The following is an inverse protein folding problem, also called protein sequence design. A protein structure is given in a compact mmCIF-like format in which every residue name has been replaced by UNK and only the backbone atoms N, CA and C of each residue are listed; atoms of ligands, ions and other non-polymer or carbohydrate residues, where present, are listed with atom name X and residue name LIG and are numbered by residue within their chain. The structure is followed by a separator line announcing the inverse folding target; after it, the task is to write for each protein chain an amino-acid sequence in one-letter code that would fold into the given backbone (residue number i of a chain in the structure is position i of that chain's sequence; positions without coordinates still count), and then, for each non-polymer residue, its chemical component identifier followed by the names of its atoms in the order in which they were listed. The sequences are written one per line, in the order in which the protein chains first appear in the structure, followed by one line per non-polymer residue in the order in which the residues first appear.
data_IF_271595231684
#
_entry.id   IF_271595231684
#
_cell.length_a   1.000
_cell.length_b   1.000
_cell.length_c   1.000
_cell.angle_alpha   90.00
_cell.angle_beta   90.00
_cell.angle_gamma   90.00
#
_symmetry.space_group_name_H-M   'P 1'
#
loop_
_entity.id
_entity.type
_entity.pdbx_description
1 polymer ?
#
# COMPACT_ATOMS: atom_id res chain seq x y z
N UNK A 1 -5.49 10.51 27.19
CA UNK A 1 -5.26 9.48 26.24
C UNK A 1 -7.06 8.80 25.23
N UNK A 2 -7.10 9.75 24.15
CA UNK A 2 -8.39 9.48 23.48
C UNK A 2 -8.68 8.49 23.23
N UNK A 3 -9.90 7.55 23.12
CA UNK A 3 -9.94 6.50 22.38
C UNK A 3 -10.12 7.06 21.22
N UNK A 4 -9.84 6.02 19.83
CA UNK A 4 -10.05 6.91 18.58
C UNK A 4 -11.36 6.55 18.44
N UNK A 5 -12.05 7.40 17.47
CA UNK A 5 -13.45 7.55 17.31
C UNK A 5 -13.91 5.80 16.28
N UNK A 6 -15.39 5.36 16.18
CA UNK A 6 -15.35 3.92 15.30
C UNK A 6 -14.82 4.42 14.09
N UNK A 7 -15.11 5.65 13.44
CA UNK A 7 -14.15 5.81 11.78
C UNK A 7 -13.18 5.68 11.90
N UNK A 8 -12.56 6.45 12.72
CA UNK A 8 -10.92 5.79 12.52
C UNK A 8 -10.36 4.63 12.67
N UNK A 9 -11.36 3.71 13.48
CA UNK A 9 -10.96 2.37 13.24
C UNK A 9 -10.84 1.53 12.24
N UNK A 10 -11.66 1.93 11.29
CA UNK A 10 -12.14 1.56 9.69
C UNK A 10 -11.35 2.02 9.10
N UNK A 11 -10.49 2.86 8.94
CA UNK A 11 -9.63 3.91 7.98
C UNK A 11 -8.86 2.93 7.42
N UNK A 12 -8.40 2.93 6.16
CA UNK A 12 -7.43 2.58 6.06
C UNK A 12 -5.78 2.99 6.05
N UNK A 13 -4.89 2.47 6.74
CA UNK A 13 -3.50 3.08 7.02
C UNK A 13 -3.09 4.31 5.74
N UNK A 14 -3.31 4.38 4.63
CA UNK A 14 -3.17 5.55 3.63
C UNK A 14 -4.30 6.37 4.07
N UNK A 15 -5.41 6.07 4.28
CA UNK A 15 -6.00 7.34 4.38
C UNK A 15 -6.64 8.17 6.11
N UNK A 16 -6.03 6.80 7.16
CA UNK A 16 -5.43 7.93 7.89
C UNK A 16 -4.40 8.52 8.11
N UNK A 17 -3.40 8.47 7.39
CA UNK A 17 -2.44 9.01 7.84
C UNK A 17 -2.35 10.30 5.97
N UNK A 18 -3.61 10.63 5.61
CA UNK A 18 -4.06 11.14 4.76
C UNK A 18 -3.48 11.64 3.92
N UNK A 19 -2.75 10.32 3.42
CA UNK A 19 -1.65 10.38 2.08
C UNK A 19 -2.64 10.02 0.55
N UNK A 20 -2.87 10.91 -0.13
CA UNK A 20 -3.54 11.67 -1.55
C UNK A 20 -2.96 10.57 -2.26
N UNK A 21 -1.70 10.35 -2.43
CA UNK A 21 -0.71 10.06 -3.56
C UNK A 21 0.31 8.77 -3.49
N UNK A 22 0.37 8.16 -3.72
CA UNK A 22 1.49 6.70 -3.40
C UNK A 22 2.62 6.51 -4.62
N UNK A 23 3.56 6.62 -3.90
CA UNK A 23 4.60 6.95 -4.84
C UNK A 23 5.57 5.64 -5.28
N UNK A 24 5.92 5.42 -6.47
CA UNK A 24 6.71 4.48 -6.75
C UNK A 24 7.53 4.78 -6.64
N UNK A 25 8.56 5.38 -6.11
CA UNK A 25 9.92 5.70 -5.29
C UNK A 25 9.98 5.65 -3.86
N UNK A 26 9.18 5.72 -3.32
CA UNK A 26 8.67 4.70 -2.05
C UNK A 26 8.85 3.24 -1.62
N UNK A 27 10.45 2.97 -1.90
CA UNK A 27 10.48 1.65 -2.07
C UNK A 27 10.22 0.88 -0.35
N UNK A 28 10.23 1.04 0.43
CA UNK A 28 10.46 1.05 1.69
C UNK A 28 8.38 0.89 2.31
N UNK A 29 7.57 2.02 1.76
CA UNK A 29 6.35 1.83 1.99
C UNK A 29 5.90 0.81 1.09
N UNK A 30 6.14 0.55 -0.68
CA UNK A 30 5.83 -0.65 -1.20
C UNK A 30 5.95 -2.08 -1.19
N UNK A 31 7.48 -2.16 -0.38
CA UNK A 31 7.53 -3.56 -0.13
C UNK A 31 6.71 -3.98 1.13
N UNK A 32 6.41 -3.10 1.92
CA UNK A 32 5.04 -3.33 2.85
C UNK A 32 3.90 -4.31 2.22
N UNK A 33 3.72 -3.81 1.38
CA UNK A 33 2.90 -4.21 0.52
C UNK A 33 3.14 -5.54 -0.47
N UNK A 34 4.11 -6.20 -0.48
CA UNK A 34 4.62 -7.26 -1.07
C UNK A 34 4.69 -8.33 -0.21
N UNK A 35 4.34 -9.83 -0.65
CA UNK A 35 5.16 -10.78 -0.09
C UNK A 35 6.57 -10.80 -0.13
N UNK A 36 7.19 -11.74 0.78
CA UNK A 36 8.55 -11.94 0.55
C UNK A 36 9.06 -12.93 -0.40
N UNK A 37 8.11 -13.33 -1.25
CA UNK A 37 8.22 -13.59 -3.04
C UNK A 37 7.84 -12.86 -4.41
N UNK A 38 8.04 -11.02 -3.51
CA UNK A 38 7.31 -10.20 -4.67
C UNK A 38 6.02 -10.45 -5.29
N UNK A 39 5.03 -11.03 -4.74
CA UNK A 39 3.62 -10.93 -4.77
C UNK A 39 2.89 -9.57 -4.36
N UNK A 40 1.72 -9.51 -4.72
CA UNK A 40 1.25 -8.17 -4.58
C UNK A 40 -0.19 -8.96 -3.36
N UNK A 41 0.09 -8.35 -1.89
CA UNK A 41 -0.96 -8.57 -0.86
C UNK A 41 -2.01 -8.04 -1.50
N UNK A 42 -3.42 -9.14 -1.02
CA UNK A 42 -4.50 -8.67 -1.36
C UNK A 42 -5.37 -7.44 -0.36
N UNK A 43 -5.87 -7.07 -1.10
CA UNK A 43 -7.09 -6.05 -0.30
C UNK A 43 -7.13 -6.28 1.82
N UNK A 44 -7.64 -7.85 1.38
CA UNK A 44 -8.04 -8.09 2.68
C UNK A 44 -7.07 -7.96 3.76
N UNK A 45 -5.72 -8.86 3.33
CA UNK A 45 -4.37 -9.22 3.91
C UNK A 45 -3.49 -7.69 4.37
N UNK A 46 -3.85 -6.44 3.09
CA UNK A 46 -3.25 -4.92 3.48
C UNK A 46 -3.90 -4.14 3.99
N UNK A 47 -5.26 -4.58 4.20
CA UNK A 47 -6.29 -3.54 4.89
C UNK A 47 -6.69 -2.65 4.35
N UNK A 48 -6.32 -2.12 2.76
CA UNK A 48 -6.49 -1.21 2.27
C UNK A 48 -7.80 -0.94 1.96
N UNK A 49 -8.24 0.83 1.67
CA UNK A 49 -9.32 0.66 0.79
C UNK A 49 -9.23 0.19 -1.20
N UNK A 50 -10.54 -0.06 -1.44
CA UNK A 50 -10.61 -0.17 -2.82
C UNK A 50 -9.83 0.87 -3.89
N UNK A 51 -9.92 2.00 -3.18
CA UNK A 51 -9.45 2.69 -4.01
C UNK A 51 -7.82 2.81 -3.67
N UNK A 52 -7.54 2.57 -2.64
CA UNK A 52 -6.14 2.56 -2.17
C UNK A 52 -5.17 1.88 -2.74
N UNK A 53 -5.95 0.69 -2.42
CA UNK A 53 -5.52 -0.54 -3.43
C UNK A 53 -5.51 -0.42 -4.69
N UNK A 54 -5.92 0.03 -5.91
CA UNK A 54 -5.95 0.83 -6.94
C UNK A 54 -4.63 1.25 -7.34
N UNK A 55 -4.57 2.32 -6.49
CA UNK A 55 -3.26 3.62 -6.53
C UNK A 55 -2.09 2.56 -6.19
N UNK A 56 -2.01 1.66 -4.90
CA UNK A 56 -0.79 0.71 -4.90
C UNK A 56 -0.35 -0.13 -5.89
N UNK A 57 -1.32 -0.61 -6.42
CA UNK A 57 -1.10 -1.48 -7.28
C UNK A 57 -0.37 -0.86 -8.49
N UNK A 58 -1.30 0.75 -9.12
CA UNK A 58 -0.37 1.46 -10.44
C UNK A 58 1.08 1.84 -9.61
N UNK A 59 1.58 1.97 -8.37
CA UNK A 59 2.90 2.18 -8.08
C UNK A 59 3.41 1.19 -8.12
N UNK A 60 3.01 0.31 -7.66
CA UNK A 60 4.47 -1.04 -7.49
C UNK A 60 4.09 -1.52 -9.10
N UNK A 61 3.10 -1.74 -10.27
CA UNK A 61 3.96 -2.13 -11.68
C UNK A 61 4.33 -0.98 -12.23
N UNK A 62 4.26 0.56 -12.12
CA UNK A 62 5.05 1.39 -12.36
C UNK A 62 7.14 1.07 -11.84
N UNK A 63 7.15 0.97 -10.26
CA UNK A 63 8.40 0.67 -9.99
C UNK A 63 8.76 -0.64 -10.36
N UNK A 64 8.11 -1.60 -10.27
CA UNK A 64 8.95 -2.80 -11.48
C UNK A 64 9.09 -2.45 -12.84
N UNK A 65 8.40 -1.98 -13.47
CA UNK A 65 8.96 -1.59 -14.76
C UNK A 65 10.51 -0.69 -15.00
N UNK A 66 10.61 0.27 -13.80
CA UNK A 66 12.00 0.89 -13.55
C UNK A 66 13.16 0.11 -12.98
N UNK A 67 12.61 -1.01 -12.58
CA UNK A 67 13.64 -2.07 -11.72
C UNK A 67 13.71 -1.55 -10.35
N UNK A 68 12.68 -0.82 -9.64
CA UNK A 68 13.42 -0.70 -8.45
C UNK A 68 12.93 -1.61 -7.44
N UNK A 69 11.75 -2.37 -7.87
CA UNK A 69 10.98 -3.66 -7.28
C UNK A 69 11.49 -4.63 -8.12
N UNK A 70 11.66 -6.02 -7.34
CA UNK A 70 11.69 -7.07 -8.18
C UNK A 70 10.58 -8.02 -9.10
N UNK A 71 10.39 -8.63 -9.78
CA UNK A 71 8.74 -9.20 -10.10
C UNK A 71 8.55 -10.64 -9.20
N UNK A 72 9.82 -11.21 -9.47
CA UNK A 72 9.72 -12.52 -8.45
C UNK A 72 11.16 -12.49 -7.57
N UNK A 73 11.58 -12.83 -6.09
CA UNK A 73 12.48 -13.33 -4.99
C UNK A 73 12.37 -14.56 -5.40
#
# INVERSE_FOLDING_TARGET
MGTPGARERTQCRFCRNSIKYIDYKDVSTLQKLLTNRGKIYSRKRSGNCAGCQRKAKKAIKRARYIAILPYTT
#
